data_IF_995398558635
#
_entry.id   IF_995398558635
#
_cell.length_a   1.000
_cell.length_b   1.000
_cell.length_c   1.000
_cell.angle_alpha   90.00
_cell.angle_beta   90.00
_cell.angle_gamma   90.00
#
_symmetry.space_group_name_H-M   'P 1'
#
loop_
_entity.id
_entity.type
_entity.pdbx_description
1 polymer ?
#
# COMPACT_ATOMS: atom_id res chain seq x y z
N UNK A 1 -10.34 0.59 17.48
CA UNK A 1 -11.56 0.48 16.82
C UNK A 1 -11.15 0.70 15.14
N UNK A 2 -10.72 1.74 14.48
CA UNK A 2 -10.57 1.83 13.31
C UNK A 2 -9.64 0.14 12.72
N UNK A 3 -8.32 0.03 13.42
CA UNK A 3 -7.62 -0.93 13.42
C UNK A 3 -8.62 -2.57 12.46
N UNK A 4 -9.35 -2.73 13.35
CA UNK A 4 -10.20 -3.87 13.24
C UNK A 4 -10.81 -3.35 11.78
N UNK A 5 -11.64 -2.11 11.71
CA UNK A 5 -12.47 -1.79 10.96
C UNK A 5 -11.73 -2.34 9.23
N UNK A 6 -10.45 -1.50 9.17
CA UNK A 6 -9.08 -1.86 8.35
C UNK A 6 -9.28 -3.27 7.58
N UNK A 7 -8.88 -4.27 8.76
CA UNK A 7 -8.69 -5.79 8.93
C UNK A 7 -10.22 -6.49 8.49
N UNK A 8 -11.13 -5.78 8.34
CA UNK A 8 -12.64 -6.94 8.13
C UNK A 8 -12.55 -5.95 6.63
N UNK A 9 -12.67 -4.69 6.18
CA UNK A 9 -12.71 -4.24 4.94
C UNK A 9 -11.47 -5.04 4.01
N UNK A 10 -10.30 -4.87 4.30
CA UNK A 10 -9.41 -5.24 3.26
C UNK A 10 -9.83 -7.30 3.61
N UNK A 11 -10.21 -7.83 4.46
CA UNK A 11 -10.12 -8.75 3.76
C UNK A 11 -11.15 -9.81 2.95
N UNK A 12 -11.83 -8.72 3.04
CA UNK A 12 -13.53 -8.82 2.47
C UNK A 12 -13.30 -8.47 1.00
N UNK A 13 -12.00 -7.50 0.96
CA UNK A 13 -11.51 -7.30 -0.50
C UNK A 13 -11.30 -8.42 -0.75
N UNK A 14 -10.32 -9.00 -0.61
CA UNK A 14 -9.04 -9.46 -0.47
C UNK A 14 -10.33 -11.20 -0.91
N UNK A 15 -10.81 -11.16 -0.24
CA UNK A 15 -12.12 -13.11 -0.68
C UNK A 15 -12.81 -12.42 -1.73
N UNK A 16 -13.48 -11.12 -2.05
CA UNK A 16 -14.22 -10.76 -3.32
C UNK A 16 -13.31 -10.86 -4.38
N UNK A 17 -12.48 -10.39 -4.35
CA UNK A 17 -11.06 -10.03 -5.36
C UNK A 17 -10.66 -11.53 -5.63
N UNK A 18 -10.57 -12.60 -4.84
CA UNK A 18 -9.99 -13.84 -5.18
C UNK A 18 -11.17 -14.22 -5.86
N UNK A 19 -12.76 -14.59 -5.49
CA UNK A 19 -13.72 -15.15 -6.15
C UNK A 19 -13.74 -14.27 -7.32
N UNK A 20 -13.90 -13.54 -8.13
CA UNK A 20 -13.77 -12.84 -9.22
C UNK A 20 -12.37 -13.02 -10.29
N UNK A 21 -11.56 -12.97 -9.20
CA UNK A 21 -10.35 -13.62 -10.36
C UNK A 21 -10.66 -15.72 -10.62
N UNK A 22 -10.99 -15.59 -9.91
CA UNK A 22 -11.60 -17.70 -10.23
C UNK A 22 -13.02 -17.02 -11.51
N UNK A 23 -13.58 -16.86 -10.86
CA UNK A 23 -15.07 -16.56 -11.65
C UNK A 23 -14.65 -16.25 -13.53
N UNK A 24 -13.93 -14.73 -13.04
CA UNK A 24 -13.91 -13.94 -14.37
C UNK A 24 -12.17 -13.85 -14.35
N UNK A 25 -11.63 -14.32 -14.73
CA UNK A 25 -10.08 -14.45 -14.77
C UNK A 25 -9.82 -13.30 -15.98
N UNK A 26 -10.14 -13.14 -16.77
CA UNK A 26 -9.66 -12.14 -18.18
C UNK A 26 -10.25 -10.94 -18.00
N UNK A 27 -11.44 -10.63 -17.01
CA UNK A 27 -12.16 -9.38 -16.37
C UNK A 27 -11.34 -8.60 -15.89
N UNK A 28 -10.59 -9.81 -14.79
CA UNK A 28 -9.59 -9.23 -13.54
C UNK A 28 -8.25 -9.23 -13.68
N UNK A 29 -7.61 -9.61 -14.83
CA UNK A 29 -6.45 -9.35 -15.57
C UNK A 29 -6.47 -8.01 -16.31
N UNK A 30 -7.56 -7.67 -17.19
CA UNK A 30 -7.60 -6.32 -17.65
C UNK A 30 -7.69 -5.67 -16.68
N UNK A 31 -8.71 -5.42 -16.15
CA UNK A 31 -8.94 -4.81 -14.25
C UNK A 31 -7.31 -4.26 -13.95
N UNK A 32 -6.55 -5.19 -13.44
CA UNK A 32 -5.34 -5.22 -13.06
C UNK A 32 -4.46 -4.59 -13.49
N UNK A 33 -4.16 -4.80 -15.53
CA UNK A 33 -3.18 -4.08 -15.87
C UNK A 33 -3.87 -3.13 -15.75
N UNK A 34 -5.58 -2.11 -15.88
CA UNK A 34 -5.37 -0.84 -16.02
C UNK A 34 -5.26 0.02 -14.83
N UNK A 35 -5.05 -0.97 -14.00
CA UNK A 35 -5.13 -0.41 -12.64
C UNK A 35 -3.48 0.09 -12.32
N UNK A 36 -2.53 -0.79 -12.93
CA UNK A 36 -1.29 -0.79 -13.11
C UNK A 36 -0.43 0.63 -13.93
N UNK A 37 -1.48 0.77 -14.76
CA UNK A 37 -1.54 2.41 -15.68
C UNK A 37 -1.22 3.13 -15.07
N UNK A 38 -1.98 3.49 -14.06
CA UNK A 38 -2.03 4.49 -13.22
C UNK A 38 -1.25 4.72 -12.22
N UNK A 39 -0.63 3.18 -11.38
CA UNK A 39 0.82 3.09 -11.02
C UNK A 39 2.06 3.10 -11.31
N UNK A 40 1.89 3.60 -12.95
CA UNK A 40 3.11 3.42 -13.59
C UNK A 40 3.90 1.88 -13.61
N UNK A 41 2.95 1.36 -12.97
CA UNK A 41 3.24 -0.66 -12.65
C UNK A 41 3.93 -1.23 -14.33
N UNK A 42 3.08 -0.87 -14.99
CA UNK A 42 3.02 -1.46 -16.60
C UNK A 42 4.45 -0.86 -17.44
N UNK A 43 5.23 0.38 -16.38
CA UNK A 43 6.30 0.74 -17.44
C UNK A 43 7.39 0.13 -16.58
N UNK A 44 7.66 -0.98 -15.74
CA UNK A 44 8.55 -1.60 -14.95
C UNK A 44 8.80 -2.49 -16.02
N UNK A 45 10.20 -3.15 -16.80
CA UNK A 45 10.82 -3.78 -17.23
C UNK A 45 10.62 -5.45 -16.52
N UNK A 46 10.42 -5.13 -15.21
CA UNK A 46 10.72 -6.23 -14.93
C UNK A 46 9.18 -6.97 -14.68
N UNK A 47 7.90 -6.54 -14.81
CA UNK A 47 6.91 -6.77 -14.51
C UNK A 47 6.11 -7.30 -15.68
N UNK A 48 5.95 -8.40 -15.34
CA UNK A 48 4.88 -9.22 -15.93
C UNK A 48 3.59 -10.10 -15.58
N UNK A 49 2.78 -9.87 -15.68
CA UNK A 49 0.89 -10.36 -15.14
C UNK A 49 0.75 -11.23 -14.71
N UNK A 50 1.55 -12.45 -15.45
CA UNK A 50 1.77 -14.44 -15.05
C UNK A 50 2.47 -14.54 -14.10
N UNK A 51 3.32 -13.33 -13.55
CA UNK A 51 4.28 -13.83 -12.51
C UNK A 51 3.82 -12.43 -11.35
N UNK A 52 3.21 -11.62 -11.65
CA UNK A 52 2.50 -10.75 -10.52
C UNK A 52 1.05 -10.97 -10.03
N UNK A 53 0.37 -11.50 -11.14
CA UNK A 53 -1.31 -11.47 -10.88
C UNK A 53 -1.34 -12.42 -9.85
N UNK A 54 -0.57 -13.75 -9.54
CA UNK A 54 -1.31 -14.35 -8.53
C UNK A 54 -0.83 -13.91 -7.13
N UNK A 55 0.32 -12.82 -7.29
CA UNK A 55 0.29 -11.90 -5.67
C UNK A 55 -0.89 -11.28 -5.51
N UNK A 56 -1.74 -10.65 -6.91
CA UNK A 56 -3.02 -9.59 -6.16
C UNK A 56 -3.83 -10.53 -5.79
N UNK A 57 -4.70 -9.73 -3.96
CA UNK A 57 -5.31 -11.16 -3.38
C UNK A 57 -4.87 -12.19 -2.73
N UNK A 58 -3.61 -12.41 -2.57
CA UNK A 58 -3.58 -13.38 -1.95
C UNK A 58 -3.14 -12.91 -0.55
N UNK A 59 -2.70 -14.25 0.41
CA UNK A 59 -2.32 -13.78 1.48
C UNK A 59 -1.16 -13.33 1.86
N UNK A 60 0.02 -13.04 1.01
CA UNK A 60 0.95 -11.84 1.01
C UNK A 60 0.14 -10.30 0.75
N UNK A 61 -0.55 -10.33 -0.05
CA UNK A 61 -0.67 -8.95 -0.17
C UNK A 61 -1.69 -9.03 1.02
N UNK A 62 -2.53 -9.25 1.17
CA UNK A 62 -3.53 -9.15 2.64
C UNK A 62 -2.37 -8.29 3.78
N UNK A 63 -1.48 -9.30 4.04
CA UNK A 63 -0.64 -8.56 5.11
C UNK A 63 0.14 -7.62 4.85
N UNK A 64 0.64 -6.93 3.52
CA UNK A 64 1.19 -5.75 2.83
C UNK A 64 0.01 -4.78 3.09
N UNK A 65 -1.02 -4.96 2.63
CA UNK A 65 -2.19 -3.95 2.28
C UNK A 65 -2.29 -3.51 3.83
N UNK A 66 -2.50 -4.47 4.91
CA UNK A 66 -2.76 -4.36 5.96
C UNK A 66 -1.82 -3.28 7.31
N UNK A 67 -0.51 -3.90 6.60
CA UNK A 67 0.80 -3.29 7.27
C UNK A 67 1.05 -1.46 6.95
N UNK A 68 0.58 -1.15 5.18
CA UNK A 68 0.80 -0.25 5.03
C UNK A 68 -0.47 0.74 5.52
N UNK A 69 -1.57 0.24 5.39
CA UNK A 69 -2.79 0.91 5.98
C UNK A 69 -2.81 1.14 7.62
N UNK A 70 -2.25 0.74 8.68
CA UNK A 70 -1.92 0.25 9.95
C UNK A 70 -1.12 1.57 10.45
N UNK A 71 0.27 1.56 9.24
CA UNK A 71 1.48 2.69 9.53
C UNK A 71 0.69 3.64 8.98
N UNK A 72 -0.16 3.80 8.00
CA UNK A 72 -0.69 5.48 7.54
C UNK A 72 -1.37 6.14 8.76
N UNK A 73 -2.12 5.07 9.61
CA UNK A 73 -3.07 5.21 10.68
C UNK A 73 -2.18 6.12 11.86
N UNK A 74 -1.16 5.76 12.20
CA UNK A 74 -0.32 6.26 13.28
C UNK A 74 1.05 7.15 12.60
N UNK A 75 0.94 7.70 11.07
CA UNK A 75 1.46 8.28 10.58
C UNK A 75 0.85 9.98 10.58
N UNK A 76 -0.85 9.90 11.17
CA UNK A 76 -1.49 10.88 11.15
C UNK A 76 -1.22 12.27 12.27
N UNK A 77 -1.00 13.43 11.43
CA UNK A 77 -0.41 14.60 12.29
C UNK A 77 -1.84 15.21 11.88
N UNK A 78 -2.26 16.30 13.06
CA UNK A 78 -3.24 16.88 13.13
C UNK A 78 -2.44 18.75 14.01
N UNK A 79 -3.32 19.72 13.51
CA UNK A 79 -3.19 21.05 13.58
C UNK A 79 -3.88 21.39 15.44
N UNK A 80 -2.55 22.15 15.72
CA UNK A 80 -2.34 22.12 17.56
C UNK A 80 -2.24 20.84 18.21
N UNK A 81 -1.65 19.95 18.00
CA UNK A 81 -0.95 18.84 18.50
C UNK A 81 0.88 19.11 17.97
N UNK A 82 1.59 18.68 18.71
CA UNK A 82 3.20 18.47 18.35
C UNK A 82 3.62 18.06 16.79
N UNK A 83 4.31 18.91 16.18
CA UNK A 83 4.42 18.29 15.04
C UNK A 83 5.46 16.58 15.11
N UNK A 84 5.37 15.80 13.91
CA UNK A 84 6.34 15.09 14.25
C UNK A 84 7.62 14.47 14.42
N UNK A 85 8.43 14.26 14.81
CA UNK A 85 9.81 14.25 14.79
C UNK A 85 10.25 13.39 14.40
N UNK A 86 9.88 12.85 12.67
CA UNK A 86 10.26 11.73 11.75
C UNK A 86 11.44 11.90 11.56
N UNK A 87 12.37 10.85 11.70
CA UNK A 87 13.70 11.15 10.51
C UNK A 87 13.74 11.52 9.59
N UNK A 88 14.67 12.12 8.98
CA UNK A 88 14.89 12.35 7.81
C UNK A 88 16.39 12.31 7.10
N UNK A 89 16.87 12.58 5.75
CA UNK A 89 18.31 12.30 5.30
C UNK A 89 18.66 13.42 4.64
N UNK A 90 19.35 13.93 4.93
CA UNK A 90 20.26 15.11 4.62
C UNK A 90 20.91 15.01 3.19
N UNK A 91 21.30 15.68 2.37
CA UNK A 91 22.02 15.43 1.11
C UNK A 91 23.26 15.13 1.26
N UNK A 92 23.82 15.27 2.21
CA UNK A 92 25.72 14.57 2.75
C UNK A 92 25.16 13.09 3.06
N UNK A 93 23.53 12.52 3.63
CA UNK A 93 23.26 11.09 3.47
C UNK A 93 22.93 11.10 4.96
N UNK A 94 23.44 12.07 5.70
CA UNK A 94 23.13 11.85 7.55
C UNK A 94 21.89 11.90 7.43
N UNK A 95 21.28 11.10 9.01
CA UNK A 95 20.18 10.71 9.16
C UNK A 95 20.28 11.81 10.76
N UNK A 96 19.06 12.56 10.56
CA UNK A 96 18.37 13.60 11.29
C UNK A 96 17.40 13.48 11.53
N UNK A 97 16.82 14.38 12.38
CA UNK A 97 15.21 14.35 12.82
C UNK A 97 14.86 16.01 12.44
N UNK A 98 13.43 15.79 11.89
CA UNK A 98 12.47 17.24 11.67
C UNK A 98 12.53 18.65 12.32
N UNK A 99 12.77 18.43 14.11
CA UNK A 99 12.55 19.01 14.80
C UNK A 99 14.07 19.75 14.87
N UNK A 100 15.47 18.91 14.38
CA UNK A 100 16.48 19.84 14.08
C UNK A 100 16.66 20.51 13.22
N UNK A 101 15.37 20.82 12.73
CA UNK A 101 15.79 22.13 11.22
C UNK A 101 14.88 23.33 11.88
N UNK A 102 13.85 23.25 13.00
CA UNK A 102 13.34 24.48 13.75
C UNK A 102 14.06 25.60 14.81
N UNK A 103 15.14 25.34 14.94
CA UNK A 103 15.84 26.33 15.71
C UNK A 103 15.68 27.54 15.15
#
# INVERSE_FOLDING_TARGET
LQKILILLQVTLSVVVGKTLMILFPNAMKRYILKMGEKSRMNQNPKFSYENWGPTFFSFKYLQFVLKVKWKRLEDEAYEGYPAPNTPVVTLDGEVCHLLDFME
#
